data_IF_486181559855
#
_entry.id   IF_486181559855
#
_cell.length_a   1.000
_cell.length_b   1.000
_cell.length_c   1.000
_cell.angle_alpha   90.00
_cell.angle_beta   90.00
_cell.angle_gamma   90.00
#
_symmetry.space_group_name_H-M   'P 1'
#
loop_
_entity.id
_entity.type
_entity.pdbx_description
1 polymer ?
#
# COMPACT_ATOMS: atom_id res chain seq x y z
N UNK A 1 -14.06 -42.64 -19.26
CA UNK A 1 -12.79 -41.97 -18.92
C UNK A 1 -13.67 -41.35 -17.78
N UNK A 2 -13.01 -41.79 -16.40
CA UNK A 2 -13.06 -41.53 -15.33
C UNK A 2 -11.97 -41.73 -14.09
N UNK A 3 -12.54 -40.79 -13.35
CA UNK A 3 -11.64 -40.92 -11.83
C UNK A 3 -10.36 -40.65 -11.29
N UNK A 4 -9.82 -39.65 -12.23
CA UNK A 4 -8.13 -38.86 -11.95
C UNK A 4 -8.53 -37.66 -10.85
N UNK A 5 -9.66 -36.80 -11.31
CA UNK A 5 -9.71 -35.96 -10.95
C UNK A 5 -9.94 -34.98 -9.40
N UNK A 6 -10.22 -36.42 -8.86
CA UNK A 6 -11.61 -36.09 -7.51
C UNK A 6 -10.21 -36.82 -5.86
N UNK A 7 -8.98 -37.19 -6.34
CA UNK A 7 -8.14 -37.37 -4.95
C UNK A 7 -7.11 -36.39 -4.35
N UNK A 8 -6.94 -35.48 -4.86
CA UNK A 8 -6.07 -34.28 -4.78
C UNK A 8 -6.50 -33.03 -3.83
N UNK A 9 -7.81 -33.08 -3.78
CA UNK A 9 -8.52 -32.10 -2.99
C UNK A 9 -9.38 -32.49 -1.79
N UNK A 10 -9.10 -33.86 -1.08
CA UNK A 10 -9.35 -34.26 -0.10
C UNK A 10 -8.08 -34.77 1.16
N UNK A 11 -6.71 -34.71 0.08
CA UNK A 11 -5.15 -34.66 1.01
C UNK A 11 -5.18 -33.43 2.01
N UNK A 12 -5.53 -32.09 0.92
CA UNK A 12 -5.54 -30.64 1.50
C UNK A 12 -6.23 -30.69 2.76
N UNK A 13 -7.03 -31.16 3.34
CA UNK A 13 -8.23 -30.80 3.77
C UNK A 13 -7.45 -31.08 5.77
N UNK A 14 -6.84 -31.85 5.79
CA UNK A 14 -5.91 -32.60 6.97
C UNK A 14 -5.11 -32.13 7.52
N UNK A 15 -4.41 -31.45 7.16
CA UNK A 15 -2.76 -30.82 7.62
C UNK A 15 -2.91 -29.62 7.77
N UNK A 16 -3.92 -29.23 8.38
CA UNK A 16 -3.86 -27.38 9.02
C UNK A 16 -4.19 -27.43 10.49
N UNK A 17 -3.17 -28.00 11.14
CA UNK A 17 -2.52 -27.31 12.74
C UNK A 17 -1.42 -26.86 12.62
N UNK A 18 -1.14 -25.52 12.75
CA UNK A 18 0.02 -25.12 12.66
C UNK A 18 0.61 -25.27 13.89
N UNK A 19 1.61 -26.04 14.10
CA UNK A 19 2.99 -26.40 14.75
C UNK A 19 3.93 -25.84 15.31
N UNK A 20 4.25 -24.72 16.33
CA UNK A 20 5.38 -23.72 16.19
C UNK A 20 6.41 -24.58 16.56
N UNK A 21 6.26 -26.15 16.69
CA UNK A 21 7.99 -26.41 16.71
C UNK A 21 8.46 -26.93 15.27
N UNK A 22 7.83 -26.82 13.97
CA UNK A 22 8.34 -26.97 13.31
C UNK A 22 9.56 -26.46 12.74
N UNK A 23 10.73 -27.42 12.56
CA UNK A 23 11.56 -27.61 12.20
C UNK A 23 12.33 -26.20 10.56
N UNK A 24 11.52 -26.66 10.01
CA UNK A 24 11.85 -25.45 8.79
C UNK A 24 11.33 -24.15 9.44
N UNK A 25 10.77 -23.71 10.41
CA UNK A 25 10.35 -22.47 10.87
C UNK A 25 11.50 -21.83 11.71
N UNK A 26 12.23 -22.68 12.26
CA UNK A 26 13.44 -22.66 12.90
C UNK A 26 14.58 -22.41 12.35
N UNK A 27 14.67 -22.98 11.64
CA UNK A 27 15.91 -22.49 10.39
C UNK A 27 15.70 -21.65 9.31
N UNK A 28 14.80 -21.14 9.26
CA UNK A 28 13.99 -19.86 8.52
C UNK A 28 14.60 -18.77 9.75
N UNK A 29 14.68 -18.30 10.75
CA UNK A 29 15.26 -17.27 11.94
C UNK A 29 16.37 -17.54 12.11
N UNK A 30 17.35 -19.03 11.84
CA UNK A 30 18.68 -18.97 11.57
C UNK A 30 19.34 -18.45 10.60
N UNK A 31 18.67 -18.16 9.45
CA UNK A 31 19.38 -17.94 8.22
C UNK A 31 18.75 -16.42 7.78
N UNK A 32 18.03 -15.51 8.77
CA UNK A 32 17.77 -14.33 8.91
C UNK A 32 18.71 -13.18 9.62
N UNK A 33 19.01 -13.85 10.68
CA UNK A 33 20.30 -13.72 12.12
C UNK A 33 21.38 -13.88 11.57
N UNK A 34 21.72 -14.98 10.88
CA UNK A 34 23.19 -15.13 10.07
C UNK A 34 23.49 -14.05 8.97
N UNK A 35 22.66 -13.61 8.18
CA UNK A 35 22.55 -12.68 7.39
C UNK A 35 22.97 -10.82 7.76
N UNK A 36 22.62 -10.56 9.35
CA UNK A 36 22.66 -9.44 9.92
C UNK A 36 24.71 -9.55 10.47
N UNK A 37 25.58 -10.40 10.52
CA UNK A 37 26.65 -10.76 11.24
C UNK A 37 27.70 -11.09 10.07
N UNK A 38 27.61 -11.00 8.92
CA UNK A 38 28.46 -10.72 7.67
C UNK A 38 29.70 -9.31 8.09
N UNK A 39 30.66 -9.76 9.17
CA UNK A 39 31.74 -8.85 9.28
C UNK A 39 32.31 -8.67 8.18
N UNK A 40 32.37 -7.27 7.62
CA UNK A 40 32.94 -7.28 6.41
C UNK A 40 34.76 -7.51 6.45
N UNK A 41 35.29 -8.19 5.93
CA UNK A 41 36.55 -8.87 5.22
C UNK A 41 36.69 -7.82 4.24
N UNK A 42 37.15 -6.72 4.14
CA UNK A 42 38.16 -6.15 2.73
C UNK A 42 39.08 -6.95 1.94
N UNK A 43 38.00 -7.17 0.93
CA UNK A 43 38.77 -8.47 -0.40
C UNK A 43 39.41 -7.22 -1.60
N UNK A 44 40.87 -6.95 -1.01
CA UNK A 44 41.54 -6.30 -2.04
C UNK A 44 41.68 -7.02 -3.66
N UNK A 45 40.82 -6.27 -4.24
CA UNK A 45 41.12 -6.54 -5.63
C UNK A 45 42.09 -5.98 -6.16
N UNK A 46 42.93 -6.33 -6.65
CA UNK A 46 44.31 -5.33 -8.06
C UNK A 46 43.35 -4.98 -8.62
N UNK A 47 44.35 -3.73 -9.44
CA UNK A 47 43.56 -2.80 -10.73
C UNK A 47 43.93 -3.83 -12.01
N UNK A 48 42.98 -3.95 -12.53
CA UNK A 48 43.33 -4.25 -14.19
C UNK A 48 43.47 -2.76 -14.77
N UNK A 49 44.69 -3.04 -15.63
CA UNK A 49 44.91 -1.76 -16.72
C UNK A 49 44.31 -1.77 -17.73
N UNK A 50 43.99 -0.56 -18.14
CA UNK A 50 42.97 -0.23 -20.03
C UNK A 50 41.89 -0.43 -19.85
N UNK A 51 40.80 0.39 -19.52
CA UNK A 51 39.91 1.28 -20.64
C UNK A 51 40.12 3.05 -19.90
N UNK A 52 40.20 3.84 -20.55
CA UNK A 52 40.25 5.11 -20.78
C UNK A 52 38.17 5.28 -20.26
N UNK A 53 37.86 5.91 -19.31
CA UNK A 53 37.08 6.96 -18.59
C UNK A 53 37.28 8.13 -18.90
N UNK A 54 36.49 8.80 -19.64
CA UNK A 54 36.32 10.28 -19.77
C UNK A 54 35.80 10.88 -18.93
N UNK A 55 36.02 11.58 -17.78
CA UNK A 55 35.53 12.94 -17.14
C UNK A 55 34.38 12.93 -15.86
N UNK A 56 35.02 12.96 -14.62
CA UNK A 56 34.69 14.12 -13.63
C UNK A 56 33.26 13.90 -13.83
N UNK A 57 32.22 13.36 -13.10
CA UNK A 57 31.89 14.56 -12.08
C UNK A 57 32.02 15.13 -11.06
N UNK A 58 32.09 16.38 -11.31
CA UNK A 58 32.51 17.46 -10.27
C UNK A 58 31.53 17.25 -8.65
N UNK A 59 31.95 17.29 -7.85
CA UNK A 59 31.58 17.11 -6.82
C UNK A 59 30.26 17.62 -6.40
N UNK A 60 30.56 19.35 -7.21
CA UNK A 60 29.60 20.09 -7.43
C UNK A 60 28.45 19.55 -8.06
N UNK A 61 28.25 18.64 -8.89
CA UNK A 61 26.71 17.77 -9.17
C UNK A 61 26.28 16.86 -8.53
N UNK A 62 26.51 16.67 -7.09
CA UNK A 62 26.19 15.96 -6.26
C UNK A 62 25.20 16.86 -5.55
N UNK A 63 25.74 17.74 -4.88
CA UNK A 63 25.54 19.07 -4.02
C UNK A 63 24.86 19.70 -4.47
N UNK A 64 24.50 20.12 -5.78
CA UNK A 64 23.41 20.60 -6.93
C UNK A 64 22.04 19.46 -6.55
N UNK A 65 22.19 18.52 -6.54
CA UNK A 65 20.43 17.30 -6.69
C UNK A 65 20.65 17.70 -5.13
N UNK A 66 21.35 17.18 -4.34
CA UNK A 66 21.23 17.90 -2.56
C UNK A 66 20.28 19.19 -2.48
N UNK A 67 20.79 20.31 -3.52
CA UNK A 67 19.88 21.49 -3.00
C UNK A 67 18.83 21.41 -3.55
N UNK A 68 18.48 20.36 -4.61
CA UNK A 68 17.46 20.75 -5.82
C UNK A 68 16.43 19.29 -5.02
N UNK A 69 16.68 18.86 -4.15
CA UNK A 69 15.97 17.95 -3.21
C UNK A 69 16.22 18.06 -1.55
N UNK A 70 15.97 19.72 -1.48
CA UNK A 70 15.80 20.09 0.07
C UNK A 70 14.48 19.53 0.13
N UNK A 71 14.11 18.87 1.18
CA UNK A 71 13.17 17.92 1.98
C UNK A 71 12.88 19.52 3.02
N UNK A 72 11.95 20.07 2.79
CA UNK A 72 11.36 21.35 4.23
C UNK A 72 10.61 20.40 4.83
N UNK A 73 11.03 20.21 5.73
CA UNK A 73 10.51 19.23 7.22
C UNK A 73 9.27 20.44 7.27
N UNK A 74 8.16 19.76 6.81
CA UNK A 74 6.64 20.87 6.81
C UNK A 74 6.65 20.65 8.65
N UNK A 75 6.99 21.94 8.81
CA UNK A 75 7.00 22.75 10.32
C UNK A 75 6.12 23.66 10.53
N UNK A 76 4.92 23.03 10.01
CA UNK A 76 4.00 23.71 10.66
C UNK A 76 2.39 23.17 11.29
N UNK A 77 2.54 23.20 12.28
CA UNK A 77 1.18 22.55 13.41
C UNK A 77 -0.06 22.71 12.67
N UNK A 78 -0.79 21.51 12.29
CA UNK A 78 -1.82 21.21 11.81
C UNK A 78 -2.75 21.43 12.68
N UNK A 79 -2.75 22.98 12.29
CA UNK A 79 -4.35 24.06 13.61
C UNK A 79 -5.35 24.09 12.51
N UNK A 80 -6.24 23.08 12.93
CA UNK A 80 -7.56 23.20 12.48
C UNK A 80 -8.15 23.55 14.10
N UNK A 81 -8.30 24.48 14.58
CA UNK A 81 -9.09 25.02 16.25
C UNK A 81 -10.81 25.51 15.87
N UNK A 82 -11.22 24.51 15.58
CA UNK A 82 -12.98 24.81 15.78
C UNK A 82 -13.68 22.93 15.37
N UNK A 83 -14.87 22.98 16.45
CA UNK A 83 -15.58 22.14 16.32
C UNK A 83 -15.87 22.13 14.69
N UNK A 84 -15.47 20.73 13.95
CA UNK A 84 -15.68 20.85 12.82
C UNK A 84 -17.18 20.01 12.65
N UNK A 85 -18.13 20.95 11.78
CA UNK A 85 -19.16 19.71 11.50
C UNK A 85 -19.00 18.55 10.86
N UNK A 86 -19.33 17.64 11.08
CA UNK A 86 -19.33 16.13 10.67
C UNK A 86 -20.30 15.86 9.66
N UNK A 87 -19.69 15.61 8.38
CA UNK A 87 -20.72 15.52 7.40
C UNK A 87 -20.69 13.80 6.92
N UNK A 88 -22.22 13.69 6.43
CA UNK A 88 -22.36 12.60 6.13
C UNK A 88 -21.54 11.69 5.61
N UNK A 89 -21.40 12.56 4.07
CA UNK A 89 -20.36 12.23 3.20
C UNK A 89 -19.60 13.19 2.13
N UNK A 90 -18.51 13.60 1.82
CA UNK A 90 -18.43 14.56 0.91
C UNK A 90 -17.76 13.87 -0.28
N UNK A 91 -18.28 14.06 -1.81
CA UNK A 91 -17.93 12.77 -3.03
C UNK A 91 -17.87 14.36 -4.37
N UNK A 92 -17.24 13.92 -5.33
CA UNK A 92 -17.72 14.90 -6.87
C UNK A 92 -18.66 14.80 -7.09
N UNK A 93 -19.20 13.66 -7.67
CA UNK A 93 -20.87 13.69 -7.68
C UNK A 93 -21.96 12.35 -7.83
N UNK A 94 -22.82 12.48 -6.82
CA UNK A 94 -23.88 10.86 -6.80
C UNK A 94 -24.31 10.87 -8.23
N UNK A 95 -24.29 11.05 -9.31
CA UNK A 95 -25.13 10.56 -10.12
C UNK A 95 -24.13 9.57 -10.73
N UNK A 96 -22.76 9.43 -10.85
CA UNK A 96 -21.97 8.34 -10.98
C UNK A 96 -22.23 6.85 -10.34
N UNK A 97 -23.36 6.70 -9.27
CA UNK A 97 -23.18 5.67 -8.34
C UNK A 97 -23.51 4.48 -9.31
N UNK A 98 -24.38 4.46 -10.16
CA UNK A 98 -25.34 3.45 -11.46
C UNK A 98 -23.74 2.84 -12.00
N UNK A 99 -22.99 3.95 -12.79
CA UNK A 99 -21.69 3.56 -13.19
C UNK A 99 -20.81 2.62 -12.61
N UNK A 100 -20.20 3.11 -11.30
CA UNK A 100 -19.51 2.55 -10.03
C UNK A 100 -20.21 1.47 -9.54
N UNK A 101 -21.54 0.88 -9.20
CA UNK A 101 -22.39 -0.20 -9.33
C UNK A 101 -21.91 -1.49 -10.18
N UNK A 102 -21.69 -0.61 -11.33
CA UNK A 102 -21.34 -2.07 -12.54
C UNK A 102 -20.00 -2.19 -11.83
N UNK A 103 -19.07 -1.00 -12.11
CA UNK A 103 -17.40 -1.68 -12.14
C UNK A 103 -17.30 -2.19 -10.69
N UNK A 104 -18.14 -2.24 -9.66
CA UNK A 104 -17.44 -2.72 -7.99
C UNK A 104 -18.04 -4.27 -8.37
N UNK A 105 -19.39 -4.64 -9.15
CA UNK A 105 -20.21 -6.14 -9.59
C UNK A 105 -19.11 -6.73 -10.53
N UNK A 106 -18.22 -6.03 -11.53
CA UNK A 106 -16.95 -6.54 -12.42
C UNK A 106 -15.74 -6.70 -10.86
N UNK A 107 -15.67 -6.15 -10.37
CA UNK A 107 -14.11 -6.02 -9.50
C UNK A 107 -14.57 -7.78 -8.44
N UNK A 108 -15.38 -7.71 -8.23
CA UNK A 108 -16.32 -8.84 -7.29
C UNK A 108 -15.58 -9.88 -7.49
N UNK A 109 -15.80 -10.23 -9.07
CA UNK A 109 -15.91 -11.56 -9.71
C UNK A 109 -14.10 -11.81 -9.99
N UNK A 110 -13.19 -10.81 -9.65
CA UNK A 110 -12.12 -11.03 -10.08
C UNK A 110 -11.43 -11.26 -8.51
N UNK A 111 -12.16 -10.86 -7.29
CA UNK A 111 -11.96 -10.73 -6.43
C UNK A 111 -11.85 -12.10 -5.04
N UNK A 112 -11.43 -12.65 -5.86
CA UNK A 112 -12.53 -14.54 -5.16
C UNK A 112 -12.00 -14.86 -3.79
N UNK A 113 -10.65 -14.13 -3.16
CA UNK A 113 -10.18 -14.22 -1.99
C UNK A 113 -11.38 -13.57 -0.84
N UNK A 114 -11.48 -12.38 -1.16
CA UNK A 114 -12.44 -11.01 -0.57
C UNK A 114 -13.64 -11.97 -0.18
N UNK A 115 -14.34 -12.02 -1.24
CA UNK A 115 -15.78 -12.53 -1.65
C UNK A 115 -15.70 -14.16 -1.07
N UNK A 116 -14.97 -15.03 -0.96
CA UNK A 116 -14.77 -16.12 0.37
C UNK A 116 -14.46 -15.70 1.73
N UNK A 117 -14.30 -14.84 1.92
CA UNK A 117 -14.13 -13.69 3.61
C UNK A 117 -15.65 -13.64 3.60
N UNK A 118 -16.10 -12.75 2.74
CA UNK A 118 -17.86 -12.73 3.21
C UNK A 118 -18.82 -13.98 3.12
N UNK A 119 -18.64 -15.11 2.54
CA UNK A 119 -19.17 -15.76 2.31
C UNK A 119 -18.96 -16.80 3.95
N UNK A 120 -17.78 -16.84 4.25
CA UNK A 120 -16.84 -17.59 5.10
C UNK A 120 -17.43 -16.84 6.65
N UNK A 121 -17.32 -15.68 7.07
CA UNK A 121 -17.49 -14.49 8.10
C UNK A 121 -18.87 -13.98 8.62
N UNK A 122 -19.42 -13.65 6.94
CA UNK A 122 -20.91 -12.86 6.89
C UNK A 122 -21.81 -13.14 8.17
N UNK A 123 -22.11 -14.16 8.22
CA UNK A 123 -23.08 -14.71 9.05
C UNK A 123 -22.32 -14.83 10.75
N UNK A 124 -21.18 -14.37 10.66
CA UNK A 124 -20.71 -14.29 12.35
C UNK A 124 -20.67 -12.89 12.65
N UNK A 125 -20.41 -12.32 12.00
CA UNK A 125 -20.52 -10.69 11.88
C UNK A 125 -18.98 -10.23 12.70
N UNK A 126 -17.86 -10.82 12.72
CA UNK A 126 -16.68 -10.61 13.70
C UNK A 126 -16.28 -9.34 14.03
N UNK A 127 -16.59 -8.12 12.84
CA UNK A 127 -16.59 -6.64 13.13
C UNK A 127 -17.35 -6.45 13.19
N UNK A 128 -18.71 -6.60 14.16
CA UNK A 128 -19.85 -5.80 15.08
C UNK A 128 -19.28 -4.91 16.02
N UNK A 129 -19.56 -3.75 15.54
CA UNK A 129 -18.69 -2.70 16.73
C UNK A 129 -17.16 -2.27 16.19
N UNK A 130 -16.52 -3.02 15.03
CA UNK A 130 -15.90 -2.11 14.81
C UNK A 130 -16.10 -0.71 14.04
N UNK A 131 -15.82 0.59 14.65
CA UNK A 131 -15.38 1.82 13.72
C UNK A 131 -14.46 2.37 13.06
N UNK A 132 -14.13 1.83 11.81
CA UNK A 132 -13.12 1.53 11.25
C UNK A 132 -12.81 2.91 10.22
N UNK A 133 -11.92 3.91 10.68
CA UNK A 133 -11.58 4.45 9.62
C UNK A 133 -10.48 3.74 8.55
N UNK A 134 -10.75 4.64 7.41
CA UNK A 134 -9.80 4.28 6.17
C UNK A 134 -9.22 5.24 5.37
N UNK A 135 -8.00 4.84 5.34
CA UNK A 135 -6.94 6.64 4.56
C UNK A 135 -6.52 5.26 3.11
N UNK A 136 -7.28 4.72 2.36
CA UNK A 136 -6.30 4.22 1.03
C UNK A 136 -7.04 4.62 0.31
N UNK A 137 -6.49 4.40 -1.66
CA UNK A 137 -6.78 4.56 -2.65
C UNK A 137 -8.40 4.76 -2.66
N UNK A 138 -9.60 5.22 -3.29
CA UNK A 138 -10.69 4.90 -3.67
C UNK A 138 -11.07 4.48 -4.78
N UNK A 139 -10.65 3.15 -5.05
CA UNK A 139 -11.01 2.52 -6.69
C UNK A 139 -12.09 1.24 -6.11
N UNK A 140 -12.19 0.73 -7.18
CA UNK A 140 -13.53 -0.24 -7.78
C UNK A 140 -13.07 -1.51 -6.36
N UNK A 141 -11.66 -2.18 -6.37
CA UNK A 141 -11.28 -2.64 -5.23
C UNK A 141 -11.41 -2.29 -4.41
N UNK A 142 -10.91 -1.42 -3.49
CA UNK A 142 -10.90 -0.67 -2.31
C UNK A 142 -12.82 -0.54 -2.06
N UNK A 143 -13.45 -0.52 -2.69
CA UNK A 143 -15.15 -0.63 -2.85
C UNK A 143 -15.56 -1.93 -2.21
N UNK A 144 -14.51 -3.08 -3.08
CA UNK A 144 -15.22 -4.34 -2.84
C UNK A 144 -14.68 -4.86 -1.34
N UNK A 145 -13.26 -4.48 -0.99
CA UNK A 145 -12.83 -4.30 0.36
C UNK A 145 -13.85 -3.98 1.27
N UNK A 146 -14.53 -2.56 1.07
CA UNK A 146 -15.08 -1.96 1.73
C UNK A 146 -16.53 -2.37 2.36
N UNK A 147 -17.09 -3.08 1.25
CA UNK A 147 -18.16 -3.48 1.27
C UNK A 147 -18.04 -4.58 1.53
N UNK A 148 -16.86 -5.12 1.88
CA UNK A 148 -16.49 -7.22 2.87
C UNK A 148 -16.33 -6.12 4.28
N UNK A 149 -16.13 -5.35 4.65
CA UNK A 149 -15.59 -5.05 6.00
C UNK A 149 -17.04 -4.91 6.49
N UNK A 150 -18.38 -3.94 5.94
CA UNK A 150 -19.58 -3.49 6.43
C UNK A 150 -20.49 -5.08 6.46
N UNK A 151 -20.33 -5.31 5.56
CA UNK A 151 -20.77 -7.26 5.17
C UNK A 151 -20.02 -8.09 6.52
N UNK A 152 -19.00 -8.24 6.84
CA UNK A 152 -18.63 -8.97 8.41
C UNK A 152 -18.88 -7.78 9.56
N UNK A 153 -19.80 -6.69 9.17
CA UNK A 153 -20.36 -6.16 10.81
C UNK A 153 -19.64 -4.55 11.16
N UNK A 154 -18.76 -4.29 10.22
CA UNK A 154 -17.92 -2.76 10.47
C UNK A 154 -18.87 -1.55 10.19
N UNK A 155 -18.66 -0.71 10.95
CA UNK A 155 -19.73 0.75 10.54
C UNK A 155 -18.04 1.36 10.32
N UNK A 156 -18.42 2.14 8.87
CA UNK A 156 -17.23 2.73 7.51
C UNK A 156 -16.72 4.28 7.79
N UNK A 157 -15.72 4.61 7.86
CA UNK A 157 -15.88 6.60 7.26
C UNK A 157 -14.42 6.03 6.13
N UNK A 158 -14.10 6.42 4.95
CA UNK A 158 -13.27 6.10 4.00
C UNK A 158 -13.11 7.59 3.73
N UNK A 159 -11.53 7.88 3.69
CA UNK A 159 -10.85 9.03 3.14
C UNK A 159 -9.85 8.30 2.18
N UNK A 160 -9.30 8.95 1.26
CA UNK A 160 -8.45 8.97 -0.43
C UNK A 160 -6.79 9.09 0.57
N UNK A 161 -6.10 8.40 0.29
CA UNK A 161 -4.15 8.32 0.83
C UNK A 161 -3.90 9.32 -0.87
N UNK A 162 -4.24 9.58 -1.54
CA UNK A 162 -3.63 10.11 -2.59
C UNK A 162 -4.73 11.00 -3.87
N UNK A 163 -4.33 12.40 -3.54
CA UNK A 163 -5.62 12.86 -4.27
C UNK A 163 -5.89 12.59 -5.97
N UNK A 164 -5.09 11.99 -6.32
CA UNK A 164 -5.60 11.93 -7.91
C UNK A 164 -6.08 10.39 -8.10
N UNK A 165 -6.30 9.64 -7.10
CA UNK A 165 -6.46 8.36 -7.29
C UNK A 165 -7.94 8.10 -6.78
N UNK A 166 -8.89 8.44 -6.41
CA UNK A 166 -10.17 8.11 -6.01
C UNK A 166 -10.80 8.26 -7.60
N UNK A 167 -11.66 7.34 -7.87
CA UNK A 167 -12.22 6.61 -8.71
C UNK A 167 -13.63 7.15 -8.30
N UNK A 168 -14.50 8.60 -8.74
CA UNK A 168 -15.51 9.10 -8.40
C UNK A 168 -16.92 8.61 -8.43
N UNK A 169 -16.94 7.54 -9.70
CA UNK A 169 -18.22 6.58 -9.56
C UNK A 169 -18.54 5.53 -8.45
N UNK A 170 -17.09 4.79 -7.85
CA UNK A 170 -16.87 3.85 -7.17
C UNK A 170 -17.22 5.31 -5.36
N UNK A 171 -16.47 5.87 -5.72
CA UNK A 171 -16.92 6.90 -4.27
C UNK A 171 -18.48 7.33 -3.93
N UNK A 172 -18.77 7.32 -5.34
CA UNK A 172 -20.66 7.35 -5.47
C UNK A 172 -22.00 6.44 -5.85
N UNK A 173 -20.54 5.55 -5.97
CA UNK A 173 -21.50 3.91 -5.50
C UNK A 173 -21.64 3.55 -4.00
N UNK A 174 -20.49 3.60 -3.34
CA UNK A 174 -20.09 3.17 -2.04
C UNK A 174 -21.54 4.58 -1.14
N UNK A 175 -21.54 5.43 -1.64
CA UNK A 175 -21.90 6.63 -0.73
C UNK A 175 -23.68 6.46 -1.31
N UNK A 176 -24.06 5.86 -2.07
CA UNK A 176 -25.27 5.73 -2.85
C UNK A 176 -25.77 4.16 -1.54
N UNK A 177 -24.48 3.50 -1.52
CA UNK A 177 -25.15 2.27 -0.56
C UNK A 177 -25.01 2.74 0.65
N UNK A 178 -24.86 3.82 1.50
CA UNK A 178 -24.99 3.99 2.97
C UNK A 178 -23.62 4.02 3.44
N UNK A 179 -22.34 4.23 3.32
CA UNK A 179 -21.03 4.48 3.70
C UNK A 179 -20.36 5.37 3.88
N UNK A 180 -20.13 6.14 4.41
CA UNK A 180 -19.85 7.44 4.87
C UNK A 180 -18.02 7.66 3.80
N UNK A 181 -18.06 8.56 2.48
CA UNK A 181 -16.93 8.42 1.88
C UNK A 181 -16.50 9.64 1.51
N UNK A 182 -15.32 10.61 1.78
CA UNK A 182 -14.66 12.05 1.87
C UNK A 182 -13.46 11.37 0.75
N UNK A 183 -13.86 11.58 -0.16
CA UNK A 183 -13.19 11.67 -1.34
C UNK A 183 -13.50 11.99 -2.62
N UNK A 184 -12.80 12.28 -3.83
CA UNK A 184 -12.67 13.45 -4.80
C UNK A 184 -11.65 13.18 -5.81
N UNK A 185 -11.45 12.79 -7.29
CA UNK A 185 -10.12 13.16 -7.97
C UNK A 185 -9.72 14.55 -7.88
N UNK A 186 -8.39 14.83 -7.52
CA UNK A 186 -8.27 16.04 -7.84
C UNK A 186 -8.48 16.79 -6.55
N UNK A 187 -8.50 16.43 -5.33
CA UNK A 187 -8.28 17.17 -3.84
C UNK A 187 -7.04 17.68 -3.96
N UNK A 188 -6.74 19.17 -3.01
CA UNK A 188 -5.79 20.01 -2.65
C UNK A 188 -5.45 18.92 -1.65
N UNK A 189 -3.84 19.33 -0.93
CA UNK A 189 -3.61 18.99 -0.17
C UNK A 189 -4.62 19.13 1.32
N UNK A 190 -4.94 20.30 1.36
CA UNK A 190 -5.95 20.77 2.56
C UNK A 190 -7.51 19.72 2.71
N UNK A 191 -7.64 19.76 1.15
CA UNK A 191 -9.00 19.41 1.24
C UNK A 191 -8.78 17.60 1.87
N UNK A 192 -7.65 17.07 0.96
CA UNK A 192 -7.33 15.70 1.68
C UNK A 192 -6.82 15.60 2.98
N UNK A 193 -6.50 16.08 3.78
CA UNK A 193 -6.59 16.50 4.90
C UNK A 193 -7.85 16.64 5.80
N UNK A 194 -8.44 17.44 5.46
CA UNK A 194 -9.96 17.36 6.05
C UNK A 194 -10.79 16.46 5.66
N UNK A 195 -10.72 15.94 4.74
CA UNK A 195 -11.44 14.28 4.18
C UNK A 195 -10.88 13.62 5.33
N UNK A 196 -9.79 13.17 5.45
CA UNK A 196 -8.67 12.37 6.83
C UNK A 196 -9.67 13.22 8.46
N UNK A 197 -9.58 14.05 8.44
CA UNK A 197 -10.33 14.39 9.70
C UNK A 197 -11.57 13.91 9.74
N UNK A 198 -12.42 14.21 8.46
CA UNK A 198 -14.14 13.79 8.46
C UNK A 198 -14.10 12.15 9.39
N UNK A 199 -13.32 11.33 8.81
CA UNK A 199 -13.29 10.31 9.10
C UNK A 199 -13.17 9.62 10.34
N UNK A 200 -12.55 10.45 11.90
CA UNK A 200 -12.37 10.26 13.09
C UNK A 200 -13.36 10.16 13.88
N UNK A 201 -14.38 10.93 13.22
CA UNK A 201 -15.60 10.73 14.56
C UNK A 201 -16.79 10.32 13.72
N UNK A 202 -17.59 9.36 14.20
CA UNK A 202 -18.89 9.39 13.08
C UNK A 202 -19.98 9.88 14.00
N UNK A 203 -21.28 9.19 13.19
CA UNK A 203 -22.58 10.30 13.20
C UNK A 203 -23.27 9.88 14.79
N UNK A 204 -22.68 9.24 15.24
CA UNK A 204 -23.16 9.14 16.90
C UNK A 204 -22.49 10.16 17.89
N UNK A 205 -21.58 10.87 17.22
CA UNK A 205 -20.13 11.57 17.68
C UNK A 205 -19.20 10.93 18.58
N UNK A 206 -19.52 9.06 18.46
CA UNK A 206 -18.07 8.50 18.99
C UNK A 206 -17.00 8.46 18.35
N UNK A 207 -15.51 8.08 18.30
CA UNK A 207 -14.39 8.34 18.03
C UNK A 207 -14.35 6.67 17.28
N UNK A 208 -13.00 6.87 16.22
CA UNK A 208 -13.16 5.49 15.54
C UNK A 208 -12.26 4.67 16.64
N UNK A 209 -12.28 3.43 16.35
CA UNK A 209 -11.45 2.47 17.14
C UNK A 209 -10.66 1.48 16.71
N UNK A 210 -10.77 1.38 15.08
CA UNK A 210 -10.06 0.77 14.07
C UNK A 210 -9.02 1.55 13.45
N UNK A 211 -8.17 1.57 12.30
CA UNK A 211 -7.74 2.23 11.35
C UNK A 211 -6.87 1.12 10.43
N UNK A 212 -7.20 1.41 9.42
CA UNK A 212 -7.01 1.12 8.37
C UNK A 212 -6.12 1.96 7.13
N UNK A 213 -4.89 1.73 7.08
CA UNK A 213 -3.92 3.19 6.38
C UNK A 213 -3.48 2.44 5.16
N UNK A 214 -2.65 3.57 4.25
CA UNK A 214 -1.55 2.78 3.49
C UNK A 214 -1.15 4.61 3.40
N UNK A 215 0.44 4.56 3.49
CA UNK A 215 1.32 5.84 3.61
C UNK A 215 1.45 6.47 4.77
N UNK A 216 0.54 5.56 5.85
CA UNK A 216 0.79 6.17 7.69
C UNK A 216 0.17 7.70 7.50
N UNK A 217 -0.76 8.30 6.84
CA UNK A 217 -1.08 9.67 6.96
C UNK A 217 -2.31 9.50 7.92
N UNK A 218 -3.61 8.80 7.71
CA UNK A 218 -4.74 8.38 8.93
C UNK A 218 -3.85 8.23 10.71
N UNK A 219 -2.79 7.25 10.71
CA UNK A 219 -2.28 7.24 11.60
C UNK A 219 -1.67 8.29 12.41
N UNK A 220 -0.97 9.15 11.28
CA UNK A 220 0.18 10.46 11.46
C UNK A 220 -0.88 11.60 12.28
N UNK A 221 -2.49 11.88 11.78
CA UNK A 221 -3.17 12.23 12.13
C UNK A 221 -3.69 12.45 13.36
N UNK A 222 -4.30 10.86 13.29
CA UNK A 222 -4.39 10.38 15.29
C UNK A 222 -3.39 10.63 16.29
N UNK A 223 -1.96 10.20 15.90
CA UNK A 223 -1.05 10.52 16.77
C UNK A 223 -0.71 11.94 16.90
N UNK A 224 -0.99 13.09 16.23
CA UNK A 224 -0.20 14.47 16.11
C UNK A 224 -1.74 15.16 16.52
N UNK A 225 -2.88 15.34 16.12
CA UNK A 225 -4.14 15.77 16.65
C UNK A 225 -4.57 15.26 17.77
N UNK A 226 -5.32 13.88 17.65
CA UNK A 226 -6.13 13.01 18.63
C UNK A 226 -5.27 11.96 19.98
N UNK A 227 -4.34 12.55 19.93
CA UNK A 227 -3.58 11.41 21.10
C UNK A 227 -4.56 10.59 21.86
N UNK A 228 -5.19 11.54 22.49
CA UNK A 228 -6.30 10.51 23.22
C UNK A 228 -7.19 9.49 22.84
N UNK A 229 -6.96 9.17 22.02
CA UNK A 229 -7.83 8.29 21.01
C UNK A 229 -7.27 7.16 20.93
N UNK A 230 -5.62 7.39 21.43
CA UNK A 230 -4.94 6.29 20.91
C UNK A 230 -4.94 5.05 21.90
N UNK A 231 -5.75 5.75 23.36
CA UNK A 231 -6.01 4.51 24.22
C UNK A 231 -7.70 4.02 23.95
N UNK A 232 -8.26 4.47 22.86
CA UNK A 232 -9.74 3.74 22.51
C UNK A 232 -9.81 2.86 21.21
N UNK A 233 -8.52 2.91 20.80
CA UNK A 233 -8.08 2.15 19.19
C UNK A 233 -7.36 1.19 19.34
N UNK A 234 -7.90 0.02 19.07
CA UNK A 234 -7.20 -1.44 18.84
C UNK A 234 -6.58 -2.01 18.03
N UNK A 235 -5.98 -0.94 17.42
CA UNK A 235 -4.61 -1.28 16.23
C UNK A 235 -4.97 -0.35 14.48
N UNK A 236 -4.27 -1.04 14.38
CA UNK A 236 -3.76 0.03 12.59
C UNK A 236 -3.49 -0.76 11.81
N UNK A 237 -3.56 -1.63 10.77
CA UNK A 237 -3.28 -2.24 9.57
C UNK A 237 -2.72 -1.09 8.56
N UNK A 238 -1.12 -1.59 8.25
CA UNK A 238 -0.45 -0.28 7.55
C UNK A 238 0.39 -1.16 6.32
N UNK A 239 -0.37 -0.88 4.75
CA UNK A 239 -0.44 -1.51 3.57
C UNK A 239 1.00 -1.54 2.89
N UNK A 240 1.88 -0.46 3.30
CA UNK A 240 2.86 -0.03 1.71
C UNK A 240 4.26 0.03 2.84
N UNK A 241 5.10 -0.08 2.01
CA UNK A 241 7.00 0.06 2.85
C UNK A 241 6.99 1.50 3.38
N UNK A 242 5.89 2.51 2.63
CA UNK A 242 6.33 3.70 2.88
C UNK A 242 5.86 3.99 4.46
N UNK A 243 4.94 3.63 4.86
CA UNK A 243 3.95 3.60 5.72
C UNK A 243 4.64 2.97 7.16
N UNK A 244 5.05 1.34 6.63
CA UNK A 244 5.61 0.96 7.54
C UNK A 244 7.09 1.54 8.12
N UNK A 245 7.93 2.01 7.33
CA UNK A 245 8.99 3.06 7.18
C UNK A 245 8.93 4.06 8.58
N UNK A 246 7.75 5.13 8.51
CA UNK A 246 7.21 5.75 9.13
C UNK A 246 7.34 5.09 10.73
N UNK A 247 5.83 3.93 10.55
CA UNK A 247 5.86 3.75 11.86
C UNK A 247 6.89 2.80 12.70
N UNK A 248 7.67 2.85 11.65
CA UNK A 248 9.16 1.53 12.84
C UNK A 248 9.90 2.73 12.89
N UNK A 249 9.82 4.12 12.96
CA UNK A 249 10.63 5.22 13.06
C UNK A 249 10.19 5.72 14.25
N UNK A 250 8.71 5.86 14.72
CA UNK A 250 7.48 6.01 15.92
C UNK A 250 7.78 5.16 16.96
N UNK A 251 7.90 3.78 16.34
CA UNK A 251 8.48 2.67 17.12
C UNK A 251 9.94 3.10 18.06
N UNK A 252 10.87 3.13 16.97
CA UNK A 252 12.11 3.05 17.84
C UNK A 252 12.02 4.30 18.36
N UNK A 253 11.45 5.62 18.46
CA UNK A 253 11.27 6.71 19.18
C UNK A 253 10.45 6.71 20.45
N UNK A 254 9.35 5.46 20.55
CA UNK A 254 8.65 5.19 21.62
C UNK A 254 7.62 6.22 21.92
N UNK A 255 6.77 6.36 20.27
CA UNK A 255 5.93 7.29 19.87
C UNK A 255 5.05 6.99 19.45
N UNK A 256 4.87 5.18 19.17
CA UNK A 256 3.76 4.42 18.45
C UNK A 256 2.81 3.92 19.94
N UNK A 257 1.44 4.58 19.65
CA UNK A 257 0.46 4.01 20.72
C UNK A 257 -0.42 3.19 20.41
N UNK A 258 -0.63 2.67 19.16
CA UNK A 258 -1.58 1.56 18.82
C UNK A 258 -0.44 0.37 18.04
N UNK A 259 -1.23 -0.65 18.65
CA UNK A 259 -0.19 -2.04 17.86
C UNK A 259 -0.25 -1.79 16.20
N UNK A 260 0.35 -1.96 15.67
CA UNK A 260 0.50 -2.18 13.71
C UNK A 260 0.49 -3.45 13.83
N UNK A 261 -0.62 -4.09 12.65
CA UNK A 261 -0.26 -5.28 11.88
C UNK A 261 0.54 -4.99 10.34
N UNK A 262 1.45 -5.40 10.13
CA UNK A 262 2.36 -4.95 8.75
C UNK A 262 1.75 -5.81 7.78
N UNK A 263 1.24 -5.48 7.18
CA UNK A 263 0.47 -5.92 5.96
C UNK A 263 1.25 -5.75 4.77
N UNK A 264 1.94 -4.90 4.84
CA UNK A 264 3.14 -4.89 3.41
C UNK A 264 4.31 -6.05 3.24
N UNK A 265 4.81 -6.53 4.39
CA UNK A 265 5.47 -7.54 4.46
C UNK A 265 4.78 -9.24 4.33
N UNK A 266 3.87 -9.05 4.51
CA UNK A 266 2.86 -10.72 4.07
C UNK A 266 3.62 -10.78 2.72
N UNK A 267 3.67 -12.21 2.81
CA UNK A 267 4.34 -12.59 1.10
C UNK A 267 3.47 -12.43 -0.35
N UNK A 268 1.85 -12.49 0.23
CA UNK A 268 1.10 -12.43 -0.57
C UNK A 268 0.84 -11.09 -1.01
N UNK A 269 1.00 -9.80 -0.35
CA UNK A 269 0.84 -8.84 -0.45
C UNK A 269 2.54 -8.36 -1.30
N UNK A 270 3.41 -8.11 -0.55
CA UNK A 270 4.47 -7.81 -1.03
C UNK A 270 4.91 -8.37 -2.45
N UNK A 271 5.13 -9.79 -2.93
CA UNK A 271 5.33 -10.14 -4.17
C UNK A 271 4.35 -10.06 -5.02
N UNK A 272 3.20 -9.98 -4.67
CA UNK A 272 2.30 -9.61 -5.95
C UNK A 272 1.72 -8.51 -5.78
N UNK A 273 1.32 -7.55 -5.04
CA UNK A 273 0.73 -6.78 -5.67
C UNK A 273 2.05 -5.43 -5.82
N UNK A 274 2.90 -5.39 -4.97
CA UNK A 274 4.06 -4.09 -5.15
C UNK A 274 5.03 -4.70 -6.76
N UNK A 275 4.79 -5.99 -7.02
CA UNK A 275 5.61 -6.80 -8.27
C UNK A 275 4.96 -6.83 -9.64
N UNK A 276 4.45 -7.60 -9.17
CA UNK A 276 2.89 -7.74 -10.72
C UNK A 276 1.99 -6.78 -11.18
N UNK A 277 1.37 -6.43 -9.41
CA UNK A 277 0.66 -4.81 -10.00
C UNK A 277 1.08 -4.24 -10.10
N UNK A 278 2.42 -3.56 -9.70
CA UNK A 278 2.80 -2.42 -10.59
C UNK A 278 3.05 -2.27 -11.47
N UNK A 279 3.60 -3.87 -11.70
CA UNK A 279 4.15 -4.46 -13.53
C UNK A 279 2.67 -3.77 -14.08
N UNK A 280 1.75 -4.62 -13.98
CA UNK A 280 0.39 -3.92 -15.08
C UNK A 280 -0.03 -2.56 -14.83
N UNK A 281 0.10 -1.97 -13.77
CA UNK A 281 -0.40 -0.85 -13.68
C UNK A 281 -0.04 0.35 -14.57
N UNK A 282 1.51 0.35 -14.14
CA UNK A 282 2.99 1.23 -14.66
C UNK A 282 2.45 1.22 -16.28
N UNK A 283 2.78 0.12 -17.27
CA UNK A 283 2.35 0.67 -18.79
C UNK A 283 0.73 1.53 -18.80
N UNK A 284 -0.32 1.12 -18.05
CA UNK A 284 -1.06 1.71 -18.20
C UNK A 284 -1.37 2.73 -18.10
N UNK A 285 -0.85 3.33 -16.96
CA UNK A 285 -0.73 5.12 -16.63
C UNK A 285 0.15 5.57 -17.24
N UNK A 286 1.44 4.87 -17.78
CA UNK A 286 2.12 5.59 -18.93
C UNK A 286 1.00 5.90 -20.19
N UNK A 287 0.40 5.13 -20.89
CA UNK A 287 -0.10 4.34 -21.82
C UNK A 287 -1.68 5.82 -21.59
N UNK A 288 -1.95 5.55 -21.05
CA UNK A 288 -3.28 6.89 -21.08
C UNK A 288 -3.25 7.91 -20.40
N UNK A 289 -1.95 8.19 -20.37
CA UNK A 289 -1.36 9.66 -20.09
C UNK A 289 -0.88 10.58 -20.97
N UNK A 290 -0.23 9.56 -22.00
CA UNK A 290 0.96 10.19 -23.05
C UNK A 290 0.36 9.13 -24.57
N UNK A 291 -0.74 7.87 -24.59
CA UNK A 291 -0.32 7.12 -25.98
C UNK A 291 0.78 6.60 -26.71
N UNK A 292 2.26 7.06 -25.73
CA UNK A 292 3.45 7.03 -26.14
C UNK A 292 3.92 5.24 -26.38
N UNK A 293 4.48 4.75 -27.91
CA UNK A 293 4.91 3.68 -27.79
C UNK A 293 6.05 3.38 -27.03
N UNK A 294 6.04 2.96 -26.19
CA UNK A 294 7.26 1.66 -25.21
C UNK A 294 7.97 1.13 -26.27
N UNK A 295 7.58 0.45 -26.67
CA UNK A 295 8.51 -0.07 -27.91
C UNK A 295 9.98 0.71 -28.58
N UNK A 296 11.30 0.32 -28.33
CA UNK A 296 12.44 0.86 -29.05
C UNK A 296 12.89 1.77 -28.12
N UNK A 297 12.09 2.25 -26.98
CA UNK A 297 12.34 3.50 -25.94
C UNK A 297 13.42 3.09 -25.13
N UNK A 298 14.36 3.95 -24.66
CA UNK A 298 14.79 3.54 -23.48
C UNK A 298 14.70 4.21 -21.96
N UNK A 299 13.82 3.50 -21.33
CA UNK A 299 13.99 3.86 -20.08
C UNK A 299 14.68 3.46 -18.47
N UNK A 300 14.87 4.36 -17.97
CA UNK A 300 15.24 4.59 -16.75
C UNK A 300 14.67 4.36 -15.61
N UNK A 301 14.97 3.17 -14.99
CA UNK A 301 13.76 3.04 -13.83
C UNK A 301 14.94 2.87 -12.55
N UNK A 302 14.45 3.73 -11.09
CA UNK A 302 15.12 4.29 -10.59
C UNK A 302 15.17 3.08 -8.83
N UNK A 303 15.68 2.12 -8.63
CA UNK A 303 15.71 1.43 -7.66
C UNK A 303 14.68 0.09 -8.44
N UNK A 304 15.51 -1.36 -7.86
CA UNK A 304 14.70 -2.33 -8.27
C UNK A 304 14.47 -3.56 -7.17
N UNK A 305 13.72 -3.11 -6.34
CA UNK A 305 12.95 -3.89 -4.95
C UNK A 305 12.13 -4.00 -5.67
N UNK A 306 10.63 -4.51 -4.74
CA UNK A 306 9.36 -5.36 -5.59
C UNK A 306 8.91 -4.71 -6.70
N UNK A 307 8.95 -3.98 -6.28
CA UNK A 307 8.36 -2.41 -7.69
C UNK A 307 9.01 -2.54 -8.71
N UNK A 308 10.80 -1.86 -8.25
CA UNK A 308 11.63 -1.99 -9.83
C UNK A 308 11.34 -2.91 -10.34
N UNK A 309 11.19 -4.28 -9.88
CA UNK A 309 11.38 -5.44 -10.79
C UNK A 309 10.10 -5.77 -11.38
N UNK A 310 8.89 -5.59 -11.00
CA UNK A 310 7.72 -5.63 -11.89
C UNK A 310 7.59 -4.81 -12.75
N UNK A 311 8.37 -3.59 -12.34
CA UNK A 311 8.37 -2.41 -13.70
C UNK A 311 8.79 -2.65 -14.86
N UNK A 312 10.37 -3.11 -14.45
CA UNK A 312 11.20 -3.61 -15.37
C UNK A 312 11.06 -4.51 -16.44
N UNK A 313 10.64 -5.71 -15.82
CA UNK A 313 10.15 -6.81 -16.60
C UNK A 313 8.42 -6.91 -17.50
N UNK A 314 7.60 -6.04 -16.89
CA UNK A 314 6.50 -5.05 -18.18
C UNK A 314 7.25 -4.49 -19.04
N UNK A 315 8.35 -3.30 -18.38
CA UNK A 315 8.58 -2.37 -19.92
C UNK A 315 9.32 -3.45 -20.68
N UNK A 316 10.27 -4.06 -19.97
CA UNK A 316 11.16 -4.77 -20.97
C UNK A 316 10.85 -5.90 -22.00
N UNK A 317 8.65 -6.33 -21.42
CA UNK A 317 8.19 -7.13 -22.24
C UNK A 317 7.37 -6.81 -23.66
N UNK A 318 7.48 -5.28 -23.16
CA UNK A 318 6.48 -4.07 -24.15
C UNK A 318 7.90 -3.36 -24.97
N UNK A 319 9.00 -4.17 -24.87
CA UNK A 319 9.95 -3.86 -25.67
C UNK A 319 10.66 -2.47 -25.86
N UNK A 320 10.92 -2.00 -24.50
CA UNK A 320 11.75 -0.78 -24.08
C UNK A 320 13.10 -1.63 -23.84
N UNK A 321 13.97 -0.91 -24.06
CA UNK A 321 15.76 -1.30 -23.67
C UNK A 321 15.42 -0.37 -22.00
N UNK A 322 15.56 -1.38 -20.79
CA UNK A 322 15.23 -1.11 -19.62
C UNK A 322 16.79 -0.52 -19.31
N UNK A 323 16.90 0.32 -18.24
CA UNK A 323 18.12 0.40 -17.17
C UNK A 323 17.94 0.88 -16.40
N UNK A 324 18.38 0.13 -15.03
CA UNK A 324 17.92 -0.10 -13.78
C UNK A 324 19.63 0.88 -12.82
N UNK A 325 19.19 1.55 -12.18
CA UNK A 325 19.66 2.41 -11.37
C UNK A 325 19.59 1.76 -9.65
N UNK A 326 20.21 1.35 -9.11
CA UNK A 326 20.45 1.20 -7.92
C UNK A 326 21.51 1.30 -6.64
N UNK A 327 21.27 0.83 -5.17
CA UNK A 327 22.15 1.45 -4.25
C UNK A 327 22.50 0.37 -3.69
N UNK A 328 21.44 -0.65 -3.69
CA UNK A 328 21.77 -1.71 -3.28
C UNK A 328 22.66 -3.09 -4.11
N UNK A 329 23.91 -3.39 -3.83
CA UNK A 329 24.37 -3.99 -4.52
C UNK A 329 24.00 -5.49 -5.07
N UNK A 330 23.21 -5.74 -3.59
CA UNK A 330 22.51 -7.50 -4.08
C UNK A 330 21.43 -6.90 -5.08
N UNK A 331 20.59 -6.20 -4.92
CA UNK A 331 19.46 -5.52 -6.23
C UNK A 331 20.18 -5.44 -7.50
N UNK A 332 21.24 -4.51 -7.55
CA UNK A 332 21.92 -4.38 -8.55
C UNK A 332 22.49 -5.69 -9.57
N UNK A 333 23.09 -6.62 -8.55
CA UNK A 333 23.54 -7.71 -9.27
C UNK A 333 21.94 -8.23 -9.45
N UNK A 334 21.33 -8.80 -8.85
CA UNK A 334 20.31 -9.22 -9.16
C UNK A 334 19.27 -8.35 -10.78
N UNK A 335 19.73 -7.28 -10.82
CA UNK A 335 19.23 -6.32 -11.82
C UNK A 335 20.00 -6.65 -13.09
N UNK A 336 20.97 -6.98 -12.97
CA UNK A 336 22.30 -7.55 -13.80
C UNK A 336 21.82 -8.76 -14.76
N UNK A 337 21.02 -9.90 -13.87
CA UNK A 337 20.92 -11.23 -13.84
C UNK A 337 19.86 -11.36 -14.53
N UNK A 338 18.44 -10.72 -14.60
CA UNK A 338 17.02 -10.84 -14.57
C UNK A 338 17.36 -10.16 -16.33
#
# INVERSE_FOLDING_TARGET
>A
MGTAGRSYFSEIQNKSTFDRSDSLYQEQIQEEDESKNIQTSLISIPPTPGRRFCRQFSEQSVDDIKRSFSIEEAKEPLSFTGKMERLPYKIANINLAEAGRKALSMAEVEMAGVMRLRKIYGSTKPLKGVRLAGCLHVTAQTGVMIETFRELGAEIRWSCCNPLSTQDQIAAALVKAGISIFAWKGETEEEKLWCIDQTIYFADGEPLNAILDDGCQLTRVVHEKYPHLTNVIHGCSEETTAGITKLRKLLKNKQLNVPVINVNDSVTKSKFDNNYGCGESLVDGIKRATDTMIGGKIVVIIGYGNVGKGCAKTLSGHGAKVIITEVDPICALQAAMD
#
